data_IF_507173189699
#
_entry.id   IF_507173189699
#
_cell.length_a   1.000
_cell.length_b   1.000
_cell.length_c   1.000
_cell.angle_alpha   90.00
_cell.angle_beta   90.00
_cell.angle_gamma   90.00
#
_symmetry.space_group_name_H-M   'P 1'
#
loop_
_entity.id
_entity.type
_entity.pdbx_description
1 polymer ?
#
# COMPACT_ATOMS: atom_id res chain seq x y z
N UNK A 1 -8.50 6.12 -12.08
CA UNK A 1 -7.59 6.88 -11.21
C UNK A 1 -6.11 7.19 -12.70
N UNK A 2 -5.85 8.10 -12.94
CA UNK A 2 -4.77 8.48 -13.53
C UNK A 2 -3.25 8.15 -13.11
N UNK A 3 -2.17 7.23 -13.77
CA UNK A 3 -1.52 6.71 -12.91
C UNK A 3 -0.22 7.22 -12.32
N UNK A 4 -0.26 8.89 -12.87
CA UNK A 4 0.43 9.55 -12.58
C UNK A 4 0.17 10.42 -11.00
N UNK A 5 -1.68 10.14 -10.39
CA UNK A 5 -1.95 10.85 -9.35
C UNK A 5 -1.49 10.15 -8.57
N UNK A 6 -1.40 8.96 -8.62
CA UNK A 6 -0.89 7.85 -7.66
C UNK A 6 0.05 7.60 -6.83
N UNK A 7 1.24 8.68 -7.86
CA UNK A 7 2.84 8.26 -7.26
C UNK A 7 2.99 9.70 -6.40
N UNK A 8 1.97 10.55 -6.34
CA UNK A 8 2.23 11.80 -5.60
C UNK A 8 0.89 11.91 -4.70
N UNK A 9 0.30 11.16 -4.43
CA UNK A 9 -0.64 10.98 -3.66
C UNK A 9 -0.50 10.31 -2.11
N UNK A 10 -0.39 10.81 -1.04
CA UNK A 10 -0.98 9.78 0.11
C UNK A 10 -1.99 9.53 -0.25
N UNK A 11 -2.06 7.56 0.30
CA UNK A 11 -2.83 7.01 0.31
C UNK A 11 -3.48 6.46 1.43
N UNK A 12 -4.68 6.31 1.63
CA UNK A 12 -4.90 5.79 3.01
C UNK A 12 -4.66 3.99 2.77
N UNK A 13 -4.90 3.37 4.12
CA UNK A 13 -4.59 2.38 4.45
C UNK A 13 -5.80 1.16 3.66
N UNK A 14 -6.64 1.77 3.50
CA UNK A 14 -7.84 0.87 2.75
C UNK A 14 -7.73 1.11 1.41
N UNK A 15 -7.51 2.29 0.91
CA UNK A 15 -7.46 2.67 -0.37
C UNK A 15 -6.28 1.75 -1.17
N UNK A 16 -5.13 1.22 -0.08
CA UNK A 16 -3.93 0.94 -0.80
C UNK A 16 -4.40 -0.66 -0.51
N UNK A 17 -5.13 -0.97 0.17
CA UNK A 17 -5.54 -2.59 0.49
C UNK A 17 -6.85 -2.82 -0.46
N UNK A 18 -7.17 -1.84 -1.23
CA UNK A 18 -8.11 -2.05 -1.98
C UNK A 18 -7.61 -2.08 -3.57
N UNK A 19 -6.64 -0.90 -3.90
CA UNK A 19 -5.76 -1.27 -4.94
C UNK A 19 -5.40 -2.70 -5.09
N UNK A 20 -4.52 -3.36 -3.87
CA UNK A 20 -3.43 -4.54 -4.02
C UNK A 20 -4.62 -5.09 -4.10
N UNK A 21 -5.51 -5.67 -3.53
CA UNK A 21 -6.88 -6.52 -3.99
C UNK A 21 -6.85 -6.62 -5.49
N UNK A 22 -7.03 -5.12 -6.18
CA UNK A 22 -7.25 -5.46 -7.34
C UNK A 22 -6.75 -6.23 -8.36
N UNK A 23 -4.93 -5.99 -8.16
CA UNK A 23 -4.02 -6.77 -8.53
C UNK A 23 -3.43 -8.05 -7.97
N UNK A 24 -4.68 -8.95 -7.08
CA UNK A 24 -4.47 -9.89 -6.62
C UNK A 24 -3.64 -10.24 -5.37
N UNK A 25 -3.35 -9.19 -4.35
CA UNK A 25 -2.38 -9.41 -3.49
C UNK A 25 -2.91 -9.07 -2.13
N UNK A 26 -3.15 -10.11 -1.04
CA UNK A 26 -3.87 -9.75 0.18
C UNK A 26 -3.18 -8.93 1.08
N UNK A 27 -3.01 -7.84 1.00
CA UNK A 27 -2.42 -6.71 1.24
C UNK A 27 -3.26 -6.52 2.74
N UNK A 28 -2.78 -6.51 4.24
CA UNK A 28 -3.05 -6.10 5.39
C UNK A 28 -2.05 -5.42 6.05
N UNK A 29 -2.55 -4.51 7.77
CA UNK A 29 -2.13 -3.51 8.03
C UNK A 29 -1.00 -4.94 9.42
N UNK A 30 0.07 -4.57 9.55
CA UNK A 30 0.76 -5.19 10.85
C UNK A 30 0.26 -4.78 12.04
N UNK A 31 0.47 -5.48 13.18
CA UNK A 31 -0.16 -5.07 14.45
C UNK A 31 0.80 -4.13 14.84
N UNK A 32 2.16 -4.21 14.89
CA UNK A 32 3.10 -3.86 15.59
C UNK A 32 3.67 -2.31 15.08
N UNK A 33 3.48 -2.07 14.19
CA UNK A 33 4.31 -0.74 13.21
C UNK A 33 2.95 -0.10 12.33
N UNK A 34 1.69 -0.81 11.94
CA UNK A 34 0.63 -0.53 11.15
C UNK A 34 1.26 -0.62 9.47
N UNK A 35 2.70 -0.84 9.49
CA UNK A 35 3.23 -1.17 8.29
C UNK A 35 1.76 -2.13 7.11
N UNK A 36 1.79 -1.56 5.80
CA UNK A 36 1.21 -2.44 4.87
C UNK A 36 2.21 -3.61 4.19
N UNK A 37 1.28 -4.73 4.52
CA UNK A 37 2.05 -6.05 4.26
C UNK A 37 1.36 -7.05 3.30
N UNK A 38 2.14 -7.47 2.52
CA UNK A 38 1.50 -8.65 1.74
C UNK A 38 1.27 -9.82 2.67
N UNK A 39 0.19 -10.36 3.11
CA UNK A 39 -0.19 -11.26 3.76
C UNK A 39 0.17 -12.73 3.22
N UNK A 40 0.25 -13.06 1.91
CA UNK A 40 0.80 -14.16 1.28
C UNK A 40 1.80 -14.21 1.88
N UNK A 41 3.29 -13.34 1.25
CA UNK A 41 4.37 -13.41 0.71
C UNK A 41 4.93 -13.05 2.58
N UNK A 42 4.66 -11.96 3.38
CA UNK A 42 5.17 -11.38 4.64
C UNK A 42 5.69 -10.15 4.09
N UNK A 43 5.88 -9.65 2.97
CA UNK A 43 6.63 -8.45 2.09
C UNK A 43 5.83 -7.09 2.56
N UNK A 44 6.86 -6.18 3.03
CA UNK A 44 6.76 -5.03 3.09
C UNK A 44 5.90 -4.06 2.16
N UNK A 45 4.91 -3.80 1.96
CA UNK A 45 4.60 -2.84 0.71
C UNK A 45 5.09 -1.75 0.85
N UNK A 46 5.00 -0.98 2.27
CA UNK A 46 5.02 0.50 2.63
C UNK A 46 5.04 0.37 4.31
N UNK A 47 5.14 1.79 4.48
CA UNK A 47 5.41 1.89 5.98
C UNK A 47 4.15 3.05 6.09
N UNK A 48 3.70 3.39 6.89
CA UNK A 48 2.46 4.14 7.27
C UNK A 48 3.30 5.92 7.72
N UNK A 49 3.20 7.16 7.36
CA UNK A 49 3.19 8.16 7.68
C UNK A 49 2.77 8.04 8.95
N UNK A 50 2.96 9.80 9.99
CA UNK A 50 3.12 10.13 11.45
C UNK A 50 1.38 10.37 11.04
N UNK A 51 0.56 10.23 10.07
CA UNK A 51 -1.27 10.25 9.64
C UNK A 51 -1.90 8.91 9.58
N UNK A 52 -0.94 8.00 9.39
CA UNK A 52 -1.32 6.54 8.76
C UNK A 52 -1.87 6.60 7.53
N UNK A 53 -0.94 7.05 6.94
CA UNK A 53 -1.19 7.23 5.51
C UNK A 53 0.35 6.49 4.30
N UNK A 54 0.37 6.51 3.15
CA UNK A 54 1.24 5.63 2.61
C UNK A 54 1.39 6.30 1.66
N UNK A 55 2.70 6.20 1.14
CA UNK A 55 2.96 6.46 -0.12
C UNK A 55 2.91 5.58 -1.44
N UNK A 56 1.75 6.45 -2.08
CA UNK A 56 1.20 5.64 -3.21
C UNK A 56 2.32 5.40 -4.32
N UNK A 57 3.29 5.72 -4.30
CA UNK A 57 4.41 5.07 -4.99
C UNK A 57 5.01 3.98 -4.28
N UNK A 58 5.02 3.80 -2.91
CA UNK A 58 5.56 2.39 -2.73
C UNK A 58 4.81 1.29 -3.21
N UNK A 59 3.35 1.61 -3.08
CA UNK A 59 2.24 0.54 -3.24
C UNK A 59 2.60 0.18 -4.60
N UNK A 60 2.52 1.27 -5.63
CA UNK A 60 2.66 1.09 -6.84
C UNK A 60 3.63 0.65 -7.48
N UNK A 61 4.88 0.90 -6.22
CA UNK A 61 6.71 0.11 -6.75
C UNK A 61 6.20 -1.58 -6.64
N UNK A 62 5.87 -1.82 -5.55
CA UNK A 62 5.62 -3.35 -5.28
C UNK A 62 4.83 -3.65 -6.24
N UNK A 63 3.90 -3.56 -6.58
CA UNK A 63 2.76 -4.13 -7.42
C UNK A 63 3.50 -4.03 -9.22
N UNK A 64 4.83 -3.20 -9.33
CA UNK A 64 5.47 -3.39 -10.27
C UNK A 64 4.85 -2.47 -11.19
N UNK A 65 4.65 -1.33 -11.49
CA UNK A 65 4.40 0.11 -11.80
C UNK A 65 5.56 1.23 -12.18
#
# INVERSE_FOLDING_TARGET
MRYWEACEAQVTAAEAVEECRKHGVDAVLRDCDGALIDKESGDVIGLPDDCGEFYGGDVLGYLGY
#
